data_IF_148224193728
#
_entry.id   IF_148224193728
#
_cell.length_a   1.000
_cell.length_b   1.000
_cell.length_c   1.000
_cell.angle_alpha   90.00
_cell.angle_beta   90.00
_cell.angle_gamma   90.00
#
_symmetry.space_group_name_H-M   'P 1'
#
loop_
_entity.id
_entity.type
_entity.pdbx_description
1 polymer ?
#
# COMPACT_ATOMS: atom_id res chain seq x y z
N UNK A 1 -40.08 -63.31 -14.93
CA UNK A 1 -40.18 -61.90 -14.52
C UNK A 1 -39.13 -61.40 -14.48
N UNK A 2 -38.75 -60.65 -15.42
CA UNK A 2 -37.40 -60.24 -15.34
C UNK A 2 -37.51 -58.71 -14.63
N UNK A 3 -37.07 -58.11 -13.72
CA UNK A 3 -36.59 -56.45 -13.08
C UNK A 3 -35.33 -55.80 -14.22
N UNK A 4 -36.24 -54.77 -14.48
CA UNK A 4 -35.16 -53.82 -15.51
C UNK A 4 -34.52 -52.79 -14.26
N UNK A 5 -33.40 -52.72 -14.09
CA UNK A 5 -33.09 -51.63 -13.16
C UNK A 5 -32.44 -50.27 -13.70
N UNK A 6 -33.15 -49.46 -13.41
CA UNK A 6 -32.83 -47.48 -14.23
C UNK A 6 -31.95 -47.28 -13.31
N UNK A 7 -30.54 -47.22 -13.65
CA UNK A 7 -29.56 -46.20 -12.90
C UNK A 7 -29.89 -44.40 -13.33
N UNK A 8 -30.08 -43.86 -11.99
CA UNK A 8 -30.50 -42.94 -11.84
C UNK A 8 -29.37 -42.14 -11.67
N UNK A 9 -28.91 -41.40 -13.05
CA UNK A 9 -27.60 -40.56 -12.84
C UNK A 9 -27.50 -39.05 -12.10
N UNK A 10 -27.07 -39.08 -11.43
CA UNK A 10 -27.35 -37.60 -9.97
C UNK A 10 -26.14 -36.85 -11.01
N UNK A 11 -26.32 -35.64 -11.67
CA UNK A 11 -25.79 -34.95 -12.46
C UNK A 11 -25.33 -33.77 -11.48
N UNK A 12 -23.86 -33.85 -10.82
CA UNK A 12 -23.53 -33.05 -10.24
C UNK A 12 -22.93 -31.57 -11.13
N UNK A 13 -23.85 -30.59 -11.18
CA UNK A 13 -23.89 -29.35 -11.77
C UNK A 13 -22.94 -28.79 -9.99
N UNK A 14 -21.36 -28.64 -10.26
CA UNK A 14 -20.80 -28.00 -9.92
C UNK A 14 -20.40 -26.31 -10.79
N UNK A 15 -21.32 -25.63 -9.48
CA UNK A 15 -20.90 -24.09 -9.95
C UNK A 15 -19.85 -23.62 -9.50
N UNK A 16 -18.95 -23.08 -10.73
CA UNK A 16 -17.93 -22.55 -10.50
C UNK A 16 -18.15 -21.37 -10.80
N UNK A 17 -18.31 -20.12 -8.66
CA UNK A 17 -18.38 -19.00 -8.92
C UNK A 17 -17.18 -18.55 -9.50
N UNK A 18 -17.01 -18.40 -10.66
CA UNK A 18 -15.66 -17.13 -10.86
C UNK A 18 -15.94 -16.06 -10.01
N UNK A 19 -15.40 -15.85 -9.01
CA UNK A 19 -14.99 -14.42 -8.46
C UNK A 19 -14.87 -13.89 -9.35
N UNK A 20 -15.06 -12.22 -9.55
CA UNK A 20 -14.58 -11.42 -10.45
C UNK A 20 -12.95 -10.81 -9.77
N UNK A 21 -12.24 -11.24 -9.99
CA UNK A 21 -10.89 -10.66 -9.82
C UNK A 21 -10.89 -9.04 -9.81
N UNK A 22 -11.51 -8.23 -8.56
CA UNK A 22 -11.34 -6.83 -8.70
C UNK A 22 -10.28 -6.24 -8.71
N UNK A 23 -9.66 -5.38 -9.13
CA UNK A 23 -8.74 -4.94 -9.90
C UNK A 23 -8.13 -4.57 -8.17
N UNK A 24 -7.02 -5.28 -7.79
CA UNK A 24 -6.25 -4.73 -6.87
C UNK A 24 -6.40 -3.60 -6.36
N UNK A 25 -6.22 -3.08 -5.41
CA UNK A 25 -6.76 -1.15 -5.70
C UNK A 25 -5.06 -0.86 -5.05
N UNK A 26 -4.22 -1.87 -4.71
CA UNK A 26 -2.62 -1.53 -4.33
C UNK A 26 -1.91 -2.62 -5.05
N UNK A 27 -1.09 -1.97 -5.70
CA UNK A 27 0.33 -2.68 -6.59
C UNK A 27 1.53 -2.30 -6.78
N UNK A 28 2.49 -2.96 -7.88
CA UNK A 28 3.73 -2.55 -7.79
C UNK A 28 3.85 -1.15 -8.34
N UNK A 29 2.43 -0.43 -9.03
CA UNK A 29 2.20 0.70 -9.64
C UNK A 29 1.94 1.66 -9.59
N UNK A 30 0.61 1.45 -8.61
CA UNK A 30 -0.31 1.93 -8.60
C UNK A 30 -1.26 1.68 -6.88
N UNK A 31 -1.61 3.10 -6.38
CA UNK A 31 -2.59 2.79 -4.97
C UNK A 31 -3.66 3.83 -5.48
N UNK A 32 -5.10 2.63 -5.49
CA UNK A 32 -6.39 3.52 -5.89
C UNK A 32 -6.19 3.59 -7.03
N UNK A 33 -5.93 2.84 -8.39
CA UNK A 33 -5.95 3.42 -9.85
C UNK A 33 -4.45 4.72 -9.64
N UNK A 34 -4.22 5.59 -9.07
CA UNK A 34 -3.14 6.77 -8.97
C UNK A 34 -1.94 6.08 -8.92
N UNK A 35 -0.47 6.56 -10.36
CA UNK A 35 0.73 6.25 -10.28
C UNK A 35 1.46 7.30 -9.68
N UNK A 36 2.80 6.75 -9.34
CA UNK A 36 3.51 8.21 -8.73
C UNK A 36 4.18 8.97 -10.11
N UNK A 37 4.80 9.81 -10.10
CA UNK A 37 5.21 10.96 -11.21
C UNK A 37 4.13 11.73 -11.57
N UNK A 38 2.82 12.14 -11.10
CA UNK A 38 2.48 12.88 -11.63
C UNK A 38 2.29 14.02 -10.83
N UNK A 39 2.19 15.38 -11.37
CA UNK A 39 1.58 16.03 -10.75
C UNK A 39 1.07 17.13 -9.93
N UNK A 40 0.92 17.31 -9.21
CA UNK A 40 -0.51 18.11 -8.15
C UNK A 40 -1.37 18.57 -8.74
N UNK A 41 -1.52 19.13 -10.01
CA UNK A 41 -3.01 19.55 -11.05
C UNK A 41 -3.47 18.42 -11.46
N UNK A 42 -2.54 17.17 -12.03
CA UNK A 42 -3.20 16.38 -12.28
C UNK A 42 -4.02 15.34 -11.51
N UNK A 43 -3.35 14.98 -10.05
CA UNK A 43 -4.00 14.14 -9.10
C UNK A 43 -5.34 15.27 -9.03
N UNK A 44 -5.30 16.59 -8.77
CA UNK A 44 -6.45 17.61 -8.53
C UNK A 44 -7.74 17.09 -9.36
N UNK A 45 -7.05 16.54 -10.92
CA UNK A 45 -7.88 16.30 -11.55
C UNK A 45 -8.55 15.06 -11.45
N UNK A 46 -7.61 14.25 -11.05
CA UNK A 46 -8.56 12.61 -10.89
C UNK A 46 -9.38 12.58 -9.37
N UNK A 47 -8.84 13.90 -8.59
CA UNK A 47 -9.42 13.09 -7.08
C UNK A 47 -10.01 14.31 -6.48
N UNK A 48 -10.06 15.58 -7.45
CA UNK A 48 -10.83 16.67 -6.66
C UNK A 48 -9.69 17.56 -5.69
N UNK A 49 -10.20 18.60 -5.08
CA UNK A 49 -9.64 19.27 -4.25
C UNK A 49 -8.79 18.41 -3.08
N UNK A 50 -7.86 18.62 -2.88
CA UNK A 50 -7.61 18.01 -1.58
C UNK A 50 -7.92 18.62 -0.48
N UNK A 51 -8.20 18.07 1.09
CA UNK A 51 -8.23 18.57 2.25
C UNK A 51 -7.61 19.42 2.77
N UNK A 52 -6.53 19.30 2.69
CA UNK A 52 -5.33 20.25 2.91
C UNK A 52 -4.02 19.86 2.35
N UNK A 53 -3.01 21.06 2.41
CA UNK A 53 -1.65 20.99 2.14
C UNK A 53 -0.73 21.39 3.62
N UNK A 54 -0.13 20.58 4.35
CA UNK A 54 0.57 20.86 5.67
C UNK A 54 1.84 20.20 5.45
N UNK A 55 2.80 20.26 5.71
CA UNK A 55 4.06 20.38 5.61
C UNK A 55 4.25 19.51 6.87
N UNK A 56 5.36 18.46 6.74
CA UNK A 56 5.86 17.43 7.63
C UNK A 56 6.08 18.04 9.43
N UNK A 57 5.61 17.60 10.24
CA UNK A 57 6.03 18.04 11.58
C UNK A 57 7.25 17.25 11.42
N UNK A 58 7.80 16.81 11.35
CA UNK A 58 9.43 15.88 11.47
C UNK A 58 10.01 16.93 10.56
N UNK A 59 11.25 17.62 11.09
CA UNK A 59 11.89 18.52 10.51
C UNK A 59 12.82 17.95 9.10
N UNK A 60 13.17 16.95 9.19
CA UNK A 60 13.94 15.72 8.07
C UNK A 60 12.79 15.66 6.80
N UNK A 61 11.72 15.99 6.82
CA UNK A 61 10.76 15.44 6.02
C UNK A 61 9.85 17.25 5.68
N UNK A 62 10.41 18.16 6.52
CA UNK A 62 9.21 19.63 6.64
C UNK A 62 9.52 20.29 4.90
N UNK A 63 10.37 20.19 4.55
CA UNK A 63 10.72 20.47 2.93
C UNK A 63 10.29 19.73 1.80
N UNK A 64 9.00 18.44 1.86
CA UNK A 64 8.48 17.66 1.24
C UNK A 64 7.16 18.82 1.00
N UNK A 65 6.50 18.45 0.34
CA UNK A 65 4.82 19.03 -0.17
C UNK A 65 3.51 17.73 -0.21
N UNK A 66 3.16 17.93 0.71
CA UNK A 66 1.60 16.78 0.45
C UNK A 66 0.40 17.03 0.32
N UNK A 67 0.05 16.78 -0.09
CA UNK A 67 -1.41 16.46 -0.46
C UNK A 67 -2.45 15.66 0.07
N UNK A 68 -3.32 15.96 0.79
CA UNK A 68 -4.12 14.85 2.23
C UNK A 68 -5.46 14.81 1.05
N UNK A 69 -5.72 13.57 0.82
CA UNK A 69 -7.30 13.44 0.34
C UNK A 69 -8.09 12.40 1.52
N UNK A 70 -8.43 13.22 2.33
CA UNK A 70 -8.68 12.47 3.76
C UNK A 70 -9.83 11.55 3.88
N UNK A 71 -11.09 12.10 2.66
CA UNK A 71 -12.17 11.27 2.44
C UNK A 71 -11.56 9.95 1.26
N UNK A 72 -10.80 9.93 0.76
CA UNK A 72 -10.15 9.23 0.05
C UNK A 72 -9.38 7.96 1.01
N UNK A 73 -8.68 8.34 2.01
CA UNK A 73 -7.89 7.92 3.25
C UNK A 73 -6.29 7.54 2.30
N UNK A 74 -5.73 8.87 1.66
CA UNK A 74 -4.49 8.33 0.42
C UNK A 74 -3.95 9.99 1.04
N UNK A 75 -2.79 9.87 0.80
CA UNK A 75 -1.77 11.19 0.42
C UNK A 75 -0.61 10.68 -0.37
N UNK A 76 -0.25 12.43 -1.19
CA UNK A 76 0.36 12.33 -2.04
C UNK A 76 1.27 13.31 -1.61
N UNK A 77 2.80 12.94 -2.01
CA UNK A 77 4.10 13.65 -1.35
C UNK A 77 5.10 13.97 -2.55
N UNK A 78 5.68 14.65 -2.79
CA UNK A 78 6.57 15.44 -3.88
C UNK A 78 8.28 16.10 -2.93
N UNK A 79 8.92 15.80 -3.23
CA UNK A 79 9.98 15.78 -3.11
C UNK A 79 10.31 17.57 -3.37
N UNK A 80 11.33 18.08 -2.36
CA UNK A 80 11.72 19.51 -2.75
C UNK A 80 12.22 19.89 -4.01
N UNK A 81 11.39 20.65 -4.71
CA UNK A 81 12.11 21.10 -5.94
C UNK A 81 11.58 20.28 -7.04
N UNK A 82 10.97 19.63 -6.92
CA UNK A 82 10.12 18.79 -7.75
C UNK A 82 8.90 18.99 -7.63
N UNK A 83 8.24 18.93 -8.93
CA UNK A 83 7.03 19.30 -9.61
C UNK A 83 6.29 17.93 -9.68
N UNK A 84 6.71 16.91 -9.80
CA UNK A 84 6.13 14.82 -9.50
C UNK A 84 6.32 14.53 -8.18
N UNK A 85 5.41 13.60 -7.96
CA UNK A 85 5.26 12.75 -6.73
C UNK A 85 6.50 11.98 -6.63
N UNK A 86 6.57 11.36 -5.80
CA UNK A 86 8.03 10.18 -5.40
C UNK A 86 7.28 9.56 -4.63
N UNK A 87 6.34 9.68 -3.74
CA UNK A 87 5.32 8.31 -2.54
C UNK A 87 4.00 9.03 -2.81
N UNK A 88 3.29 7.83 -2.80
CA UNK A 88 2.24 7.98 -2.27
C UNK A 88 1.81 6.84 -1.35
N UNK A 89 0.55 7.53 -0.47
CA UNK A 89 0.72 6.93 1.05
C UNK A 89 -0.78 6.39 1.06
N UNK A 90 -0.76 4.89 1.28
CA UNK A 90 -2.70 5.18 1.87
C UNK A 90 -3.07 4.30 3.59
N UNK A 91 -4.18 4.90 4.16
CA UNK A 91 -4.11 4.50 5.28
C UNK A 91 -6.11 4.02 5.26
N UNK A 92 -6.22 3.65 3.96
CA UNK A 92 -7.66 3.44 3.65
C UNK A 92 -7.49 1.58 3.80
N UNK A 93 -8.74 1.14 4.74
CA UNK A 93 -8.73 -0.06 4.89
C UNK A 93 -9.38 -0.89 4.18
N UNK A 94 -10.06 -0.51 3.28
CA UNK A 94 -10.84 -0.90 1.60
C UNK A 94 -9.76 -1.58 1.05
N UNK A 95 -8.60 -0.76 0.77
CA UNK A 95 -7.38 -0.93 -0.29
C UNK A 95 -6.71 -2.23 0.03
N UNK A 96 -6.74 -2.66 -0.50
CA UNK A 96 -6.26 -4.49 -0.80
C UNK A 96 -5.09 -4.83 -1.79
N UNK A 97 -3.75 -5.26 -1.62
CA UNK A 97 -3.48 -6.33 -2.45
C UNK A 97 -4.15 -7.24 -2.98
N UNK A 98 -3.65 -7.86 -4.35
CA UNK A 98 -4.26 -9.24 -4.68
C UNK A 98 -3.99 -10.61 -3.63
N UNK A 99 -3.31 -10.14 -2.99
CA UNK A 99 -2.96 -11.37 -1.59
C UNK A 99 -3.98 -10.52 -0.25
N UNK A 100 -5.03 -9.73 -0.56
CA UNK A 100 -5.74 -9.83 0.53
C UNK A 100 -5.26 -8.67 1.70
N UNK A 101 -3.99 -8.44 1.64
CA UNK A 101 -3.30 -7.23 2.49
C UNK A 101 -3.29 -6.04 2.55
N UNK A 102 -3.20 -5.13 3.02
CA UNK A 102 -3.13 -3.79 2.92
C UNK A 102 -3.49 -2.75 4.58
N UNK A 103 -3.62 -2.07 4.39
CA UNK A 103 -3.64 -0.71 5.69
C UNK A 103 -4.82 -1.75 6.82
N UNK A 104 -4.42 -1.91 8.45
CA UNK A 104 -4.59 -2.74 8.80
C UNK A 104 -4.90 -4.14 8.60
N UNK A 105 -4.51 -4.38 8.16
CA UNK A 105 -3.83 -5.78 8.43
C UNK A 105 -3.04 -6.02 9.23
N UNK A 106 -2.61 -7.58 10.00
CA UNK A 106 -1.81 -7.66 10.91
C UNK A 106 -0.05 -7.69 10.24
N UNK A 107 0.87 -7.79 11.30
CA UNK A 107 2.04 -7.83 10.61
C UNK A 107 2.08 -9.31 10.58
N UNK A 108 1.48 -10.17 11.46
CA UNK A 108 1.24 -11.74 10.73
C UNK A 108 0.72 -11.86 9.72
N UNK A 109 -0.82 -11.52 9.23
CA UNK A 109 -1.04 -11.64 7.92
C UNK A 109 0.10 -11.43 6.50
N UNK A 110 0.87 -10.27 6.84
CA UNK A 110 1.75 -9.36 5.99
C UNK A 110 2.59 -10.69 5.80
N UNK A 111 3.11 -11.47 6.76
CA UNK A 111 4.29 -12.27 6.75
C UNK A 111 4.08 -13.58 6.57
N UNK A 112 2.41 -14.00 6.23
CA UNK A 112 2.27 -15.38 5.85
C UNK A 112 1.70 -15.33 4.15
N UNK A 113 1.30 -13.80 3.60
CA UNK A 113 1.08 -13.63 2.23
C UNK A 113 2.23 -13.88 1.51
N UNK A 114 3.37 -12.92 2.44
CA UNK A 114 4.37 -13.11 0.89
C UNK A 114 5.85 -13.39 1.52
N UNK A 115 6.03 -14.17 3.09
CA UNK A 115 7.22 -15.09 3.38
C UNK A 115 8.13 -14.70 2.85
N UNK A 116 9.42 -15.01 2.14
CA UNK A 116 10.52 -14.77 2.27
C UNK A 116 10.90 -13.39 0.62
N UNK A 117 9.78 -12.93 0.20
CA UNK A 117 9.73 -11.64 -0.58
C UNK A 117 9.44 -10.63 0.25
N UNK A 118 8.78 -10.43 1.52
CA UNK A 118 9.27 -9.57 2.20
C UNK A 118 9.87 -9.24 2.98
N UNK A 119 10.84 -8.22 2.95
CA UNK A 119 12.36 -8.04 3.24
C UNK A 119 11.73 -6.89 4.36
N UNK A 120 12.56 -6.63 5.66
CA UNK A 120 12.69 -5.87 6.51
C UNK A 120 13.00 -4.19 5.96
N UNK A 121 12.57 -3.09 5.99
CA UNK A 121 12.89 -2.06 5.61
C UNK A 121 14.43 -1.53 6.59
N UNK A 122 15.34 -1.38 5.28
CA UNK A 122 16.97 -1.17 6.33
C UNK A 122 16.81 -0.18 7.03
N UNK A 123 16.48 1.58 6.18
CA UNK A 123 15.70 2.75 6.85
C UNK A 123 15.02 2.65 7.91
N UNK A 124 14.25 1.76 8.25
CA UNK A 124 13.03 2.05 9.74
C UNK A 124 13.23 0.42 9.99
N UNK A 125 13.94 0.05 10.39
CA UNK A 125 14.69 -1.40 11.24
C UNK A 125 15.86 -0.23 12.01
N UNK A 126 15.50 -0.44 13.72
CA UNK A 126 16.23 0.41 14.46
C UNK A 126 16.24 -0.88 15.56
N UNK A 127 17.39 -1.44 16.10
CA UNK A 127 17.85 -1.76 17.12
C UNK A 127 17.54 -3.69 17.01
N UNK A 128 17.26 -4.08 15.79
CA UNK A 128 16.66 -4.71 15.44
C UNK A 128 14.49 -5.06 15.17
N UNK A 129 14.13 -4.12 15.70
CA UNK A 129 12.75 -3.46 15.77
C UNK A 129 12.32 -2.86 14.02
N UNK A 130 11.77 -3.91 13.73
CA UNK A 130 11.29 -3.76 12.06
C UNK A 130 9.72 -2.86 12.19
N UNK A 131 9.79 -1.58 11.67
CA UNK A 131 8.76 -0.91 11.72
C UNK A 131 8.03 -0.52 10.06
N UNK A 132 9.05 -1.25 9.12
CA UNK A 132 8.41 -1.31 7.88
C UNK A 132 9.32 -2.29 7.10
N UNK A 133 8.26 -2.87 6.06
CA UNK A 133 8.59 -4.02 5.29
C UNK A 133 8.46 -3.81 3.74
N UNK A 134 9.28 -4.01 2.98
CA UNK A 134 9.29 -3.81 1.75
C UNK A 134 8.77 -5.13 0.75
N UNK A 135 8.30 -4.46 -0.04
CA UNK A 135 7.74 -5.97 -1.31
C UNK A 135 8.15 -5.21 -2.52
N UNK A 136 8.64 -6.17 -3.14
CA UNK A 136 9.06 -5.95 -4.46
C UNK A 136 9.74 -5.14 -4.63
N UNK A 137 9.50 -3.54 -5.38
CA UNK A 137 10.13 -2.73 -6.17
C UNK A 137 9.95 -1.41 -5.49
N UNK A 138 8.63 -1.55 -5.39
CA UNK A 138 7.88 0.05 -5.24
C UNK A 138 7.16 -0.34 -3.80
N UNK A 139 6.89 -1.02 -3.19
CA UNK A 139 5.64 -1.17 -2.08
C UNK A 139 6.81 -1.04 -0.54
N UNK A 140 6.07 -0.08 0.22
CA UNK A 140 6.16 -0.22 1.79
C UNK A 140 5.02 -0.32 2.39
N UNK A 141 5.53 -1.51 3.81
CA UNK A 141 3.96 -1.47 4.46
C UNK A 141 4.80 -1.18 5.88
N UNK A 142 4.25 -0.10 6.59
CA UNK A 142 4.80 0.57 7.85
C UNK A 142 3.82 0.28 8.96
N UNK A 143 4.42 0.83 10.12
CA UNK A 143 3.45 0.11 11.44
C UNK A 143 4.63 1.05 12.69
N UNK A 144 4.26 1.93 13.27
CA UNK A 144 4.81 2.12 14.11
C UNK A 144 4.55 1.52 16.03
N UNK A 145 3.35 0.47 15.70
CA UNK A 145 3.48 -0.64 16.98
C UNK A 145 4.00 -1.88 15.51
N UNK A 146 5.11 -2.15 16.25
CA UNK A 146 6.06 -2.94 15.33
C UNK A 146 5.65 -4.86 15.17
N UNK A 147 4.40 -4.67 16.24
CA UNK A 147 3.89 -6.59 16.13
C UNK A 147 2.12 -5.95 15.67
N UNK A 148 1.97 -5.35 15.66
CA UNK A 148 0.16 -4.83 15.69
C UNK A 148 -0.39 -4.83 13.95
N UNK A 149 -0.35 -4.09 13.49
CA UNK A 149 -1.19 -3.65 12.78
C UNK A 149 -0.25 -2.99 10.88
N UNK A 150 -0.48 -3.43 10.04
CA UNK A 150 0.03 -2.05 8.81
C UNK A 150 -0.20 -0.98 8.85
N UNK A 151 0.04 0.08 9.74
CA UNK A 151 -0.64 1.28 9.76
C UNK A 151 -1.26 1.52 8.71
N UNK A 152 -0.05 1.84 7.56
CA UNK A 152 -0.47 2.99 6.27
C UNK A 152 0.97 1.82 5.19
N UNK A 153 0.15 1.53 4.19
CA UNK A 153 1.17 1.14 2.96
C UNK A 153 1.46 2.43 2.00
N UNK A 154 2.67 2.77 1.53
CA UNK A 154 2.89 3.61 0.45
C UNK A 154 3.50 2.89 -0.39
N UNK A 155 3.19 3.34 -1.55
CA UNK A 155 4.21 3.51 -3.19
C UNK A 155 4.99 4.18 -3.58
N UNK A 156 6.44 4.27 -3.51
CA UNK A 156 7.61 5.09 -3.95
C UNK A 156 8.25 4.63 -4.94
N UNK A 157 8.80 5.87 -5.80
CA UNK A 157 9.78 5.63 -6.97
C UNK A 157 10.62 4.74 -6.55
N UNK A 158 10.87 3.19 -7.08
CA UNK A 158 11.92 2.27 -6.83
C UNK A 158 12.78 2.38 -7.59
N UNK A 159 12.71 2.97 -9.20
CA UNK A 159 13.43 3.31 -10.51
C UNK A 159 14.32 4.06 -9.96
N UNK A 160 14.56 5.06 -8.62
CA UNK A 160 15.48 6.36 -8.37
C UNK A 160 16.53 5.62 -8.33
N UNK A 161 17.56 5.70 -9.01
CA UNK A 161 18.94 5.48 -8.83
C UNK A 161 19.45 5.53 -7.81
N UNK A 162 19.19 6.28 -6.81
CA UNK A 162 19.12 6.87 -5.57
C UNK A 162 18.44 6.39 -4.57
N UNK A 163 17.33 5.05 -4.86
CA UNK A 163 15.98 4.54 -4.03
C UNK A 163 17.02 4.11 -2.67
N UNK A 164 17.64 3.34 -2.88
CA UNK A 164 18.83 2.93 -1.49
C UNK A 164 19.67 3.86 -1.04
N UNK A 165 19.83 4.82 -1.33
CA UNK A 165 21.10 5.33 -0.47
C UNK A 165 20.05 6.28 0.62
N UNK A 166 21.00 6.74 1.27
CA UNK A 166 20.74 7.22 2.63
C UNK A 166 19.93 9.00 1.50
N UNK A 167 18.55 9.07 1.83
CA UNK A 167 18.07 10.39 1.64
C UNK A 167 17.27 9.86 0.06
N UNK A 168 17.56 8.65 -0.10
CA UNK A 168 17.11 8.16 -1.39
C UNK A 168 15.33 7.69 -0.82
N UNK A 169 14.66 7.46 -1.87
CA UNK A 169 13.05 7.58 -2.22
C UNK A 169 12.56 6.25 -1.10
N UNK A 170 13.02 5.42 -1.30
CA UNK A 170 13.40 4.58 -0.06
C UNK A 170 13.19 5.02 1.32
N UNK A 171 14.11 5.51 1.72
CA UNK A 171 14.57 6.16 3.40
C UNK A 171 13.14 7.01 3.93
N UNK A 172 12.84 8.28 2.66
CA UNK A 172 12.27 9.09 3.11
C UNK A 172 10.73 8.23 2.87
N UNK A 173 10.19 6.94 2.12
CA UNK A 173 9.09 6.24 1.72
C UNK A 173 8.48 6.05 3.32
N UNK A 174 8.95 5.11 4.01
CA UNK A 174 9.26 4.79 5.46
C UNK A 174 9.30 6.24 6.29
N UNK A 175 9.65 7.31 6.47
CA UNK A 175 9.71 8.20 7.44
C UNK A 175 8.28 8.70 6.71
N UNK A 176 8.02 8.73 5.65
CA UNK A 176 6.68 9.21 5.32
C UNK A 176 5.85 8.64 5.44
N UNK A 177 5.34 7.27 5.41
CA UNK A 177 4.24 6.03 5.96
C UNK A 177 4.41 6.27 7.37
N UNK A 178 5.44 6.16 8.32
CA UNK A 178 5.07 5.97 9.76
C UNK A 178 4.84 7.44 10.44
N UNK A 179 4.54 8.89 9.44
CA UNK A 179 4.21 9.81 10.20
C UNK A 179 2.81 10.08 9.50
N UNK A 180 2.40 9.51 8.98
CA UNK A 180 1.23 9.35 7.91
C UNK A 180 -0.29 9.01 9.23
N UNK A 181 -1.24 9.54 8.82
CA UNK A 181 -2.45 9.16 9.52
C UNK A 181 -2.75 7.34 9.87
N UNK A 182 -2.53 6.95 11.56
CA UNK A 182 -2.68 5.10 11.39
C UNK A 182 -3.87 5.08 10.83
N UNK A 183 -4.21 3.54 10.12
CA UNK A 183 -5.46 3.47 9.79
C UNK A 183 -6.04 2.75 10.87
N UNK A 184 -7.25 2.91 11.13
CA UNK A 184 -8.54 2.56 12.22
C UNK A 184 -9.24 1.46 11.69
N UNK A 185 -9.15 0.46 12.45
CA UNK A 185 -10.19 -0.58 12.37
C UNK A 185 -11.64 0.26 13.02
N UNK A 186 -12.70 0.47 12.19
CA UNK A 186 -13.78 1.03 12.63
C UNK A 186 -14.61 -0.25 12.75
#
# INVERSE_FOLDING_TARGET
>A
MRWIAIPMAFALMVVATIAAAGTSAITQESIGGLRIGLTARAYTKLLGKPAYQQPFSDPALSTWKRLVYAKRGLSIHFPPKKSRSAVITTWNSSYKTAAGVGPCATITELKLAYGSRLKPSKFNTQHGVVYAYTLGKNLIFASNSPHSIVEVVGLYNGSDPNVEQPGGTLAYAGGIALTERACRRS
#
